data_IF_716952243122
#
_entry.id   IF_716952243122
#
_cell.length_a   1.000
_cell.length_b   1.000
_cell.length_c   1.000
_cell.angle_alpha   90.00
_cell.angle_beta   90.00
_cell.angle_gamma   90.00
#
_symmetry.space_group_name_H-M   'P 1'
#
loop_
_entity.id
_entity.type
_entity.pdbx_description
1 polymer ?
#
# COMPACT_ATOMS: atom_id res chain seq x y z
N UNK A 1 -17.58 -24.77 20.68
CA UNK A 1 -17.51 -23.77 19.75
C UNK A 1 -16.88 -24.47 18.22
N UNK A 2 -17.78 -24.17 17.23
CA UNK A 2 -17.75 -24.29 15.61
C UNK A 2 -16.38 -23.52 15.34
N UNK A 3 -15.02 -24.45 15.14
CA UNK A 3 -14.00 -23.55 14.47
C UNK A 3 -14.41 -23.08 13.66
N UNK A 4 -14.60 -21.79 13.23
CA UNK A 4 -14.75 -20.95 11.91
C UNK A 4 -13.46 -21.40 10.81
N UNK A 5 -13.85 -22.37 10.02
CA UNK A 5 -12.56 -23.15 8.62
C UNK A 5 -12.47 -21.57 8.53
N UNK A 6 -11.32 -21.19 8.32
CA UNK A 6 -10.42 -20.09 8.00
C UNK A 6 -10.13 -20.43 6.32
N UNK A 7 -10.49 -19.30 5.74
CA UNK A 7 -10.40 -19.76 4.46
C UNK A 7 -9.24 -19.20 4.27
N UNK A 8 -8.54 -19.66 3.31
CA UNK A 8 -6.70 -20.05 3.24
C UNK A 8 -6.34 -18.27 1.99
N UNK A 9 -7.56 -18.47 1.34
CA UNK A 9 -7.55 -17.14 0.38
C UNK A 9 -9.00 -16.37 0.19
N UNK A 10 -8.85 -15.68 0.83
CA UNK A 10 -10.20 -14.66 1.30
C UNK A 10 -11.04 -14.89 -0.45
N UNK A 11 -12.67 -14.59 -0.94
CA UNK A 11 -13.17 -14.73 -1.87
C UNK A 11 -12.79 -13.33 -2.64
N UNK A 12 -12.45 -12.49 -2.74
CA UNK A 12 -12.18 -11.23 -2.89
C UNK A 12 -11.05 -11.27 -4.01
N UNK A 13 -10.01 -12.33 -2.89
CA UNK A 13 -9.07 -12.58 -4.42
C UNK A 13 -9.01 -13.60 -5.28
N UNK A 14 -9.92 -14.41 -5.09
CA UNK A 14 -10.02 -15.55 -6.10
C UNK A 14 -10.37 -14.99 -7.38
N UNK A 15 -9.79 -14.57 -8.55
CA UNK A 15 -10.28 -14.74 -10.20
C UNK A 15 -11.64 -15.25 -9.95
N UNK A 16 -12.23 -14.95 -10.96
CA UNK A 16 -13.41 -15.68 -11.85
C UNK A 16 -12.45 -16.42 -12.64
N UNK A 17 -12.70 -17.65 -12.53
CA UNK A 17 -12.30 -18.93 -13.15
C UNK A 17 -13.48 -19.55 -14.45
N UNK A 18 -13.06 -19.77 -15.58
CA UNK A 18 -14.06 -19.67 -16.62
C UNK A 18 -13.67 -19.27 -18.00
N UNK A 19 -14.08 -19.33 -18.77
CA UNK A 19 -13.92 -18.92 -20.07
C UNK A 19 -14.75 -18.06 -20.90
N UNK A 20 -14.48 -17.09 -21.77
CA UNK A 20 -14.98 -15.72 -21.97
C UNK A 20 -14.31 -15.64 -23.59
N UNK A 21 -15.54 -15.06 -24.62
CA UNK A 21 -15.23 -14.73 -25.58
C UNK A 21 -14.69 -13.26 -26.09
N UNK A 22 -13.38 -12.94 -25.81
CA UNK A 22 -12.69 -11.68 -26.50
C UNK A 22 -12.43 -11.26 -28.17
N UNK A 23 -13.34 -10.01 -28.77
CA UNK A 23 -13.03 -9.80 -29.56
C UNK A 23 -12.89 -8.83 -30.19
N UNK A 24 -11.36 -8.38 -30.94
CA UNK A 24 -10.18 -7.50 -31.24
C UNK A 24 -10.68 -7.64 -32.90
N UNK A 25 -10.48 -6.50 -33.50
CA UNK A 25 -10.69 -6.68 -34.49
C UNK A 25 -10.99 -7.35 -35.85
N UNK A 26 -12.28 -7.62 -35.31
CA UNK A 26 -13.74 -8.52 -35.57
C UNK A 26 -12.99 -10.29 -35.51
N UNK A 27 -11.61 -10.42 -34.75
CA UNK A 27 -11.16 -12.05 -34.21
C UNK A 27 -11.27 -12.42 -33.44
N UNK A 28 -12.06 -13.09 -32.84
CA UNK A 28 -12.65 -14.20 -31.65
C UNK A 28 -11.51 -14.41 -31.34
N UNK A 29 -11.18 -14.03 -29.79
CA UNK A 29 -10.59 -15.55 -28.98
C UNK A 29 -11.16 -15.49 -27.75
N UNK A 30 -10.80 -17.05 -27.64
CA UNK A 30 -11.00 -17.60 -26.76
C UNK A 30 -10.27 -17.33 -25.15
N UNK A 31 -10.68 -16.80 -24.06
CA UNK A 31 -9.89 -16.28 -22.84
C UNK A 31 -10.08 -17.37 -21.82
N UNK A 32 -9.39 -17.51 -21.33
CA UNK A 32 -9.71 -18.41 -20.27
C UNK A 32 -8.65 -18.36 -18.86
N UNK A 33 -9.34 -18.42 -17.55
CA UNK A 33 -9.04 -17.69 -16.85
C UNK A 33 -8.31 -18.86 -16.01
N UNK A 34 -7.64 -19.62 -15.64
CA UNK A 34 -7.18 -21.01 -14.74
C UNK A 34 -6.73 -20.16 -13.52
N UNK A 35 -7.47 -20.83 -12.27
CA UNK A 35 -6.52 -20.49 -10.82
C UNK A 35 -6.23 -21.76 -10.60
N UNK A 36 -4.87 -21.97 -10.30
CA UNK A 36 -3.45 -22.95 -9.43
C UNK A 36 -3.78 -22.39 -8.00
N UNK A 37 -4.47 -23.55 -7.40
CA UNK A 37 -3.90 -23.42 -5.93
C UNK A 37 -2.99 -24.78 -5.01
N UNK A 38 -2.36 -24.01 -4.32
CA UNK A 38 -1.42 -25.43 -3.51
C UNK A 38 -2.06 -25.21 -2.08
N UNK A 39 -2.65 -26.30 -1.70
CA UNK A 39 -2.77 -26.90 0.07
C UNK A 39 -1.67 -27.47 0.65
N UNK A 40 -0.55 -27.02 1.65
CA UNK A 40 -0.44 -27.44 2.49
C UNK A 40 -0.51 -27.27 4.02
N UNK A 41 -0.03 -28.17 4.55
CA UNK A 41 0.25 -27.92 6.26
C UNK A 41 1.54 -27.98 6.65
N UNK A 42 2.24 -26.86 7.65
CA UNK A 42 3.63 -27.04 7.90
C UNK A 42 3.50 -26.74 9.21
N UNK A 43 4.51 -27.32 10.02
CA UNK A 43 4.95 -26.92 11.36
C UNK A 43 6.25 -26.17 11.09
N UNK A 44 6.15 -24.95 12.07
CA UNK A 44 7.09 -23.98 12.67
C UNK A 44 8.35 -24.46 13.13
N UNK A 45 8.11 -25.98 13.89
CA UNK A 45 9.28 -26.46 14.26
C UNK A 45 9.48 -25.54 15.34
N UNK A 46 10.95 -25.88 16.04
CA UNK A 46 11.57 -24.97 16.91
C UNK A 46 11.60 -23.43 17.05
N UNK A 47 11.12 -23.23 15.79
CA UNK A 47 11.08 -21.44 15.76
C UNK A 47 9.53 -21.16 15.90
N UNK A 48 8.74 -21.94 16.23
CA UNK A 48 7.02 -21.37 16.89
C UNK A 48 7.30 -20.46 18.31
N UNK A 49 8.17 -20.98 19.01
CA UNK A 49 8.49 -19.89 20.00
C UNK A 49 8.73 -18.14 19.45
N UNK A 50 9.33 -18.28 18.73
CA UNK A 50 9.48 -16.69 17.80
C UNK A 50 8.06 -16.01 16.88
N UNK A 51 7.23 -16.97 16.57
CA UNK A 51 6.34 -16.59 16.08
C UNK A 51 5.10 -16.86 16.54
N UNK A 52 4.89 -17.61 17.82
CA UNK A 52 3.75 -17.38 18.85
C UNK A 52 3.83 -16.18 19.43
N UNK A 53 5.32 -15.71 20.04
CA UNK A 53 5.86 -14.58 20.57
C UNK A 53 5.18 -13.25 19.93
N UNK A 54 5.33 -13.31 18.24
CA UNK A 54 4.65 -12.25 17.60
C UNK A 54 3.31 -12.09 17.62
N UNK A 55 2.42 -13.57 17.44
CA UNK A 55 0.99 -13.62 17.76
C UNK A 55 0.01 -13.48 18.90
N UNK A 56 1.46 -13.75 20.11
CA UNK A 56 0.07 -13.72 21.20
C UNK A 56 1.12 -12.98 22.23
N UNK A 57 1.96 -12.70 22.41
CA UNK A 57 2.61 -12.28 23.47
C UNK A 57 3.40 -10.65 23.06
N UNK A 58 3.33 -10.10 21.59
CA UNK A 58 3.82 -9.11 20.94
C UNK A 58 5.30 -9.01 21.34
N UNK A 59 6.42 -9.76 21.57
CA UNK A 59 7.80 -9.78 22.00
C UNK A 59 8.26 -10.88 20.63
N UNK A 60 9.42 -10.08 20.26
CA UNK A 60 10.50 -10.57 19.57
C UNK A 60 11.65 -10.94 19.59
N UNK A 61 11.81 -12.48 19.15
CA UNK A 61 12.86 -12.98 19.83
C UNK A 61 14.03 -12.87 18.81
N UNK A 62 15.31 -13.32 19.32
CA UNK A 62 16.47 -13.51 18.62
C UNK A 62 17.01 -14.57 19.16
N UNK A 63 17.80 -15.36 18.48
CA UNK A 63 19.02 -16.41 19.03
C UNK A 63 20.34 -15.73 19.20
N UNK A 64 20.47 -16.31 20.51
CA UNK A 64 21.84 -15.63 21.20
C UNK A 64 22.79 -16.81 21.12
N UNK A 65 23.98 -17.19 20.36
CA UNK A 65 24.93 -18.02 21.01
C UNK A 65 25.72 -17.62 22.59
N UNK A 66 26.26 -18.89 23.10
CA UNK A 66 26.56 -18.73 24.50
C UNK A 66 28.39 -18.56 24.08
N UNK A 67 28.74 -19.30 22.98
CA UNK A 67 30.07 -19.02 22.92
C UNK A 67 30.89 -17.60 22.80
N UNK A 68 29.74 -16.84 21.15
CA UNK A 68 30.15 -16.20 20.85
C UNK A 68 29.35 -14.80 21.37
N UNK A 69 27.95 -14.52 21.75
CA UNK A 69 27.82 -13.91 22.54
C UNK A 69 26.79 -13.19 21.06
N UNK A 70 26.95 -13.47 19.82
CA UNK A 70 26.01 -13.14 18.55
C UNK A 70 24.74 -13.32 18.98
N UNK A 71 24.06 -12.51 18.95
CA UNK A 71 22.64 -12.32 18.81
C UNK A 71 21.62 -12.20 17.15
N UNK A 72 21.33 -12.87 16.36
CA UNK A 72 20.75 -13.28 15.40
C UNK A 72 19.13 -13.00 15.57
N UNK A 73 18.66 -11.91 14.44
CA UNK A 73 17.30 -12.17 15.04
C UNK A 73 16.86 -11.86 12.87
N UNK A 74 15.75 -12.21 12.42
CA UNK A 74 14.90 -13.44 13.20
C UNK A 74 16.24 -14.72 13.88
N UNK A 75 15.52 -15.53 14.50
CA UNK A 75 16.20 -16.58 15.75
C UNK A 75 16.08 -18.06 14.71
N UNK A 76 16.63 -17.30 13.03
CA UNK A 76 16.36 -18.43 12.14
C UNK A 76 17.72 -19.59 12.12
N UNK A 77 18.31 -19.74 13.17
CA UNK A 77 19.79 -20.45 13.44
C UNK A 77 19.72 -21.13 14.68
N UNK A 78 18.94 -22.47 14.93
CA UNK A 78 19.31 -22.92 16.29
C UNK A 78 20.57 -23.70 16.32
N UNK A 79 21.32 -23.13 15.93
CA UNK A 79 23.23 -23.48 16.13
C UNK A 79 24.27 -22.45 15.50
N UNK A 80 25.12 -21.85 16.03
CA UNK A 80 26.03 -21.10 15.69
C UNK A 80 27.19 -21.76 14.52
N UNK A 81 26.72 -21.14 13.29
CA UNK A 81 27.75 -21.82 12.59
C UNK A 81 29.04 -21.23 12.94
N UNK A 82 29.43 -20.26 13.33
CA UNK A 82 30.64 -19.43 13.41
C UNK A 82 31.61 -20.21 15.08
N UNK A 83 30.71 -21.18 15.70
CA UNK A 83 31.04 -21.82 17.01
C UNK A 83 30.96 -23.15 17.03
N UNK A 84 31.49 -23.96 16.16
CA UNK A 84 31.21 -25.67 16.07
C UNK A 84 29.76 -25.98 16.02
N UNK A 85 28.75 -25.09 15.79
CA UNK A 85 27.72 -25.74 15.70
C UNK A 85 26.75 -25.32 17.09
N UNK A 86 27.38 -24.64 18.18
CA UNK A 86 27.14 -24.78 19.60
C UNK A 86 25.44 -24.24 19.61
N UNK A 87 24.74 -24.83 20.02
CA UNK A 87 23.22 -24.28 20.45
C UNK A 87 23.04 -23.11 20.95
N UNK A 88 22.03 -22.08 20.25
CA UNK A 88 21.81 -20.92 20.61
C UNK A 88 20.57 -21.15 21.61
N UNK A 89 20.55 -20.26 22.19
CA UNK A 89 19.51 -20.10 23.56
C UNK A 89 18.79 -18.27 22.67
N UNK A 90 17.04 -18.61 23.12
CA UNK A 90 16.37 -17.57 22.79
C UNK A 90 16.11 -16.74 23.50
N UNK A 91 16.66 -15.50 23.26
CA UNK A 91 16.64 -14.00 23.45
C UNK A 91 15.22 -12.86 23.35
N UNK A 92 14.96 -12.41 24.10
CA UNK A 92 14.02 -11.64 23.98
C UNK A 92 14.65 -10.14 23.41
N UNK A 93 14.61 -9.27 22.39
CA UNK A 93 15.65 -8.50 21.67
C UNK A 93 14.34 -7.09 21.45
N UNK A 94 14.81 -5.76 21.58
CA UNK A 94 14.14 -4.55 21.53
C UNK A 94 13.14 -4.67 20.38
N UNK A 95 11.96 -3.53 20.68
CA UNK A 95 11.37 -3.37 19.61
C UNK A 95 11.32 -1.87 18.99
N UNK A 96 12.84 -1.06 18.92
CA UNK A 96 12.93 0.11 18.43
C UNK A 96 14.29 -0.28 17.50
N UNK A 97 14.54 -0.12 16.53
CA UNK A 97 15.68 -0.30 16.08
C UNK A 97 16.26 0.50 14.78
N UNK A 98 17.21 0.00 13.91
CA UNK A 98 17.76 1.27 12.84
C UNK A 98 17.89 0.64 11.54
N UNK A 99 17.42 0.95 10.51
CA UNK A 99 17.90 0.92 9.43
C UNK A 99 18.94 0.96 8.88
N UNK A 100 19.40 -0.46 8.54
CA UNK A 100 20.32 -0.87 7.78
C UNK A 100 21.04 -0.35 6.64
N UNK A 101 19.71 -0.03 5.96
CA UNK A 101 20.20 0.58 4.36
C UNK A 101 18.74 0.96 4.03
N UNK A 102 19.30 2.18 3.28
CA UNK A 102 17.40 2.99 2.52
C UNK A 102 16.43 1.59 1.72
N UNK A 103 15.35 1.32 2.36
CA UNK A 103 14.29 0.37 1.53
C UNK A 103 13.94 0.89 0.40
N UNK A 104 14.00 0.23 -0.85
CA UNK A 104 13.33 0.09 -1.74
C UNK A 104 11.87 0.09 -1.62
N UNK A 105 11.14 0.77 -2.18
CA UNK A 105 9.66 1.03 -2.00
C UNK A 105 8.97 0.29 -2.91
N UNK A 106 7.74 -0.77 -2.98
CA UNK A 106 7.03 -1.53 -3.23
C UNK A 106 5.57 -0.71 -3.49
N UNK A 107 5.48 -0.20 -4.65
CA UNK A 107 4.55 0.83 -4.97
C UNK A 107 2.75 -0.05 -5.36
N UNK A 108 3.46 -1.26 -5.86
CA UNK A 108 2.23 -2.29 -6.57
C UNK A 108 2.92 -3.77 -5.73
N UNK A 109 1.73 -4.82 -5.45
CA UNK A 109 2.35 -5.96 -5.60
C UNK A 109 0.59 -6.72 -6.09
N UNK A 110 0.84 -8.31 -6.19
CA UNK A 110 0.00 -9.06 -6.54
C UNK A 110 -1.09 -8.85 -5.98
N UNK A 111 -2.79 -9.51 -6.17
CA UNK A 111 -3.29 -9.31 -5.74
C UNK A 111 -3.59 -9.71 -4.28
N UNK A 112 -2.91 -10.70 -3.70
CA UNK A 112 -2.40 -11.14 -1.67
C UNK A 112 -1.68 -10.20 -1.17
N UNK A 113 -1.04 -9.03 -1.63
CA UNK A 113 -0.28 -8.60 -1.10
C UNK A 113 -0.64 -6.64 -0.88
N UNK A 114 -1.66 -6.31 -1.97
CA UNK A 114 -2.13 -5.00 -2.69
C UNK A 114 -2.62 -4.66 -1.78
N UNK A 115 -3.21 -5.16 -0.18
CA UNK A 115 -3.60 -4.09 0.69
C UNK A 115 -2.32 -4.33 1.90
N UNK A 116 -1.20 -4.81 1.52
CA UNK A 116 0.23 -4.00 2.29
C UNK A 116 0.60 -2.75 1.49
N UNK A 117 0.45 -2.48 0.10
CA UNK A 117 1.19 -1.57 -0.55
C UNK A 117 0.45 -0.23 -0.52
N UNK A 118 1.38 0.86 -0.32
CA UNK A 118 2.71 0.77 -0.52
C UNK A 118 3.76 0.52 0.63
N UNK A 119 4.76 0.14 0.90
CA UNK A 119 5.66 -0.05 1.47
C UNK A 119 6.94 -0.43 1.35
N UNK A 120 7.74 -0.19 2.15
CA UNK A 120 9.22 0.14 2.12
C UNK A 120 9.85 -1.49 2.71
N UNK A 121 10.92 -2.18 1.82
CA UNK A 121 11.10 -3.35 2.27
C UNK A 121 12.32 -3.12 2.97
N UNK A 122 12.40 -3.21 4.40
CA UNK A 122 13.17 -2.35 5.44
C UNK A 122 14.09 -4.03 5.98
N UNK A 123 15.08 -2.98 6.40
CA UNK A 123 16.31 -4.55 6.70
C UNK A 123 16.80 -3.15 8.15
N UNK A 124 16.03 -3.74 8.83
CA UNK A 124 16.29 -3.40 10.35
C UNK A 124 16.78 -3.91 11.66
N UNK A 125 18.12 -3.66 11.99
CA UNK A 125 18.98 -4.37 12.93
C UNK A 125 18.21 -3.41 14.29
N UNK A 126 17.26 -4.69 15.22
CA UNK A 126 17.13 -4.15 16.48
C UNK A 126 18.32 -4.11 17.83
N UNK A 127 17.13 -3.56 18.50
CA UNK A 127 18.06 -2.97 20.00
C UNK A 127 18.22 -4.36 20.60
N UNK A 128 19.75 -5.05 20.83
CA UNK A 128 20.21 -6.23 21.25
C UNK A 128 20.18 -7.16 20.55
N UNK A 129 20.06 -7.05 19.11
CA UNK A 129 20.32 -7.89 17.86
C UNK A 129 21.46 -7.19 16.76
N UNK A 130 22.17 -8.48 16.74
CA UNK A 130 23.58 -7.84 15.34
C UNK A 130 23.34 -7.90 14.32
N UNK A 131 22.06 -8.76 13.78
CA UNK A 131 21.67 -9.28 12.56
C UNK A 131 20.06 -8.58 12.29
N UNK A 132 19.98 -7.93 10.77
CA UNK A 132 18.69 -7.54 10.31
C UNK A 132 17.78 -7.86 10.38
N UNK A 133 16.60 -7.64 10.80
CA UNK A 133 15.47 -8.41 10.59
C UNK A 133 14.71 -7.49 9.01
N UNK A 134 14.34 -8.35 8.17
CA UNK A 134 13.38 -8.12 7.12
C UNK A 134 11.63 -7.48 7.40
N UNK A 135 11.16 -6.27 7.74
CA UNK A 135 9.80 -6.31 7.67
C UNK A 135 9.62 -4.72 6.93
N UNK A 136 8.31 -4.81 7.05
CA UNK A 136 7.75 -3.93 6.18
C UNK A 136 8.01 -2.25 6.96
N UNK A 137 7.85 -1.57 6.36
CA UNK A 137 8.28 0.13 6.90
C UNK A 137 6.97 1.28 5.86
N UNK A 138 6.84 1.76 6.91
CA UNK A 138 5.39 2.78 6.96
C UNK A 138 5.55 4.07 7.20
N UNK A 139 5.19 5.15 6.87
CA UNK A 139 4.91 6.22 7.38
C UNK A 139 3.20 6.52 8.00
N UNK A 140 3.21 7.32 8.81
CA UNK A 140 1.95 7.66 9.49
C UNK A 140 1.29 8.62 8.67
N UNK A 141 2.51 9.24 7.86
CA UNK A 141 1.40 10.39 6.76
C UNK A 141 1.01 9.67 5.35
N UNK A 142 2.14 8.43 5.25
CA UNK A 142 1.34 7.62 4.13
C UNK A 142 2.29 7.76 2.98
N UNK A 143 3.27 8.79 3.14
CA UNK A 143 4.51 9.20 2.27
C UNK A 143 5.70 8.43 1.95
N UNK A 144 5.30 7.86 1.27
CA UNK A 144 6.83 6.53 1.06
C UNK A 144 7.52 6.83 -0.52
N UNK A 145 8.16 8.35 -0.74
CA UNK A 145 9.03 8.31 -1.79
C UNK A 145 10.03 7.90 -1.16
N UNK A 146 11.22 7.59 -2.41
CA UNK A 146 12.60 6.79 -2.24
C UNK A 146 13.06 8.62 -1.54
N UNK A 147 14.56 8.23 -0.07
CA UNK A 147 15.12 8.73 0.50
C UNK A 147 14.38 9.23 1.80
N UNK A 148 12.56 9.11 1.90
CA UNK A 148 12.13 9.73 2.90
C UNK A 148 12.47 8.70 3.88
N UNK A 149 12.35 7.43 4.28
CA UNK A 149 12.95 6.33 5.42
C UNK A 149 14.60 6.19 4.58
N UNK A 150 15.59 6.62 4.93
CA UNK A 150 16.51 5.76 5.11
C UNK A 150 17.40 5.03 5.82
N UNK A 151 18.77 4.81 5.35
CA UNK A 151 19.84 4.22 6.25
C UNK A 151 20.17 5.18 7.54
N UNK A 152 19.97 4.52 8.48
CA UNK A 152 20.45 5.27 10.28
C UNK A 152 19.05 5.63 10.75
N UNK A 153 17.75 6.01 9.90
CA UNK A 153 16.49 6.11 10.11
C UNK A 153 16.05 5.12 11.71
N UNK A 154 15.79 5.59 12.75
CA UNK A 154 15.13 5.22 14.09
C UNK A 154 14.29 4.55 13.54
N UNK A 155 13.91 3.53 14.15
CA UNK A 155 12.23 2.83 13.65
C UNK A 155 12.00 2.10 14.83
N UNK A 156 10.68 2.10 15.45
CA UNK A 156 9.50 1.50 15.97
C UNK A 156 8.52 0.11 15.60
N UNK A 157 8.82 -1.29 16.04
CA UNK A 157 7.93 -1.88 15.26
C UNK A 157 7.00 -2.03 15.94
N UNK A 158 5.77 -2.28 15.30
CA UNK A 158 4.31 -2.41 15.42
C UNK A 158 3.73 -3.32 15.30
N UNK A 159 2.98 -3.92 15.95
CA UNK A 159 2.05 -5.37 15.75
C UNK A 159 1.03 -5.05 15.35
N UNK A 160 0.56 -5.59 14.45
CA UNK A 160 -1.09 -5.47 13.70
C UNK A 160 -2.03 -6.16 15.00
N UNK A 161 -3.26 -5.47 14.57
CA UNK A 161 -4.15 -5.76 15.91
C UNK A 161 -4.61 -7.42 15.60
N UNK A 162 -5.02 -7.70 14.12
CA UNK A 162 -5.11 -9.34 13.78
C UNK A 162 -3.57 -9.92 13.55
N UNK A 163 -3.17 -10.85 14.05
CA UNK A 163 -1.82 -11.46 13.80
C UNK A 163 -1.80 -12.76 14.03
N UNK A 164 -1.42 -13.50 12.94
CA UNK A 164 -1.65 -15.03 12.71
C UNK A 164 -0.35 -15.41 12.84
N UNK A 165 0.75 -15.31 13.04
CA UNK A 165 1.93 -16.04 13.48
C UNK A 165 2.94 -15.71 12.55
N UNK A 166 2.92 -14.51 11.81
CA UNK A 166 4.14 -14.35 10.28
C UNK A 166 4.56 -13.14 10.67
N UNK A 167 5.79 -13.07 10.10
CA UNK A 167 7.13 -11.94 10.43
C UNK A 167 6.39 -10.82 9.65
N UNK A 168 4.67 -10.75 8.81
CA UNK A 168 4.01 -9.75 8.50
C UNK A 168 2.51 -9.36 9.72
N UNK A 169 2.88 -9.73 10.85
CA UNK A 169 2.08 -9.65 12.11
C UNK A 169 2.67 -8.19 12.16
N UNK A 170 3.95 -7.77 12.14
CA UNK A 170 4.71 -6.73 12.69
C UNK A 170 5.06 -5.94 11.21
N UNK A 171 5.63 -4.50 11.92
CA UNK A 171 6.20 -3.69 10.44
C UNK A 171 6.80 -2.50 11.34
N UNK A 172 7.13 -1.48 10.51
CA UNK A 172 8.32 -0.66 11.23
C UNK A 172 7.52 0.94 10.88
N UNK A 173 7.39 1.62 11.74
CA UNK A 173 7.58 3.08 11.66
C UNK A 173 8.39 3.95 12.52
N UNK A 174 8.99 5.00 11.26
CA UNK A 174 9.62 5.85 12.04
C UNK A 174 9.80 6.78 13.38
N UNK A 175 10.28 6.76 14.23
CA UNK A 175 10.59 7.00 15.61
C UNK A 175 9.94 8.48 15.86
N UNK A 176 10.89 8.79 14.83
CA UNK A 176 10.10 10.64 14.83
C UNK A 176 8.68 11.01 14.36
N UNK A 177 7.79 9.89 13.90
CA UNK A 177 6.24 9.90 13.50
C UNK A 177 5.41 9.45 15.15
N UNK A 178 6.15 8.92 16.02
CA UNK A 178 5.30 8.32 17.43
C UNK A 178 6.04 9.12 18.70
N UNK A 179 4.77 9.47 19.35
CA UNK A 179 5.09 9.92 20.57
C UNK A 179 6.35 9.15 21.33
N UNK A 180 6.57 10.27 22.90
CA UNK A 180 7.58 9.40 23.61
C UNK A 180 7.23 8.01 24.28
N UNK A 181 5.97 8.41 24.76
CA UNK A 181 4.95 7.43 25.22
C UNK A 181 4.82 6.03 24.41
N UNK A 182 4.61 6.26 23.02
CA UNK A 182 4.27 5.46 21.92
C UNK A 182 5.79 4.59 21.49
N UNK A 183 6.70 5.18 21.64
CA UNK A 183 8.28 4.96 21.75
C UNK A 183 8.79 3.95 22.16
N UNK A 184 8.12 3.88 23.93
CA UNK A 184 8.56 3.48 24.86
C UNK A 184 7.83 2.20 25.44
N UNK A 185 6.72 2.24 24.64
CA UNK A 185 5.47 0.98 24.72
C UNK A 185 5.75 0.04 24.41
N UNK A 186 6.08 -1.32 24.95
CA UNK A 186 6.27 -2.55 24.34
C UNK A 186 4.94 -2.73 23.88
N UNK A 187 5.09 -3.88 22.65
CA UNK A 187 3.78 -4.24 22.20
C UNK A 187 2.71 -3.81 21.67
N UNK A 188 3.60 -1.93 20.92
CA UNK A 188 2.29 -0.89 20.26
C UNK A 188 1.81 -1.65 19.12
N UNK A 189 0.29 -1.72 18.98
CA UNK A 189 -0.63 -1.74 18.52
C UNK A 189 -0.86 -1.02 16.88
N UNK A 190 -1.34 -1.46 16.01
CA UNK A 190 -1.59 -0.37 14.67
C UNK A 190 -2.61 0.70 15.15
N UNK A 191 -3.34 -0.33 15.77
CA UNK A 191 -4.39 0.58 16.06
C UNK A 191 -4.37 2.28 17.15
N UNK A 192 -3.64 2.02 17.59
CA UNK A 192 -2.58 3.08 18.47
C UNK A 192 -2.03 4.06 18.37
N UNK A 193 -1.63 3.93 16.75
CA UNK A 193 -1.31 5.25 16.01
C UNK A 193 -2.04 5.83 15.63
N UNK A 194 -1.66 6.88 15.33
CA UNK A 194 -2.73 8.31 14.73
C UNK A 194 -2.08 8.19 13.07
N UNK A 195 -2.76 7.61 12.40
CA UNK A 195 -2.64 7.59 10.98
C UNK A 195 -3.01 8.79 10.01
N UNK A 196 -2.52 10.10 9.98
CA UNK A 196 -2.53 10.72 9.24
C UNK A 196 -3.40 10.85 7.46
N UNK A 197 -2.74 9.46 7.37
CA UNK A 197 -2.97 9.06 5.93
C UNK A 197 -4.80 8.67 5.82
N UNK A 198 -5.46 7.95 6.97
CA UNK A 198 -6.47 7.79 6.64
C UNK A 198 -7.38 8.95 6.74
N UNK A 199 -7.22 10.22 7.29
CA UNK A 199 -8.13 11.22 7.42
C UNK A 199 -7.82 12.18 6.15
N UNK A 200 -9.22 12.58 5.80
CA UNK A 200 -9.67 13.01 4.99
C UNK A 200 -9.45 14.69 5.21
N UNK A 201 -8.29 15.02 4.21
CA UNK A 201 -7.91 16.49 4.52
C UNK A 201 -9.08 17.88 4.33
N UNK A 202 -8.63 18.36 5.70
CA UNK A 202 -9.98 19.71 5.23
C UNK A 202 -9.42 20.76 4.10
N UNK A 203 -10.51 21.10 3.41
CA UNK A 203 -9.79 22.01 2.29
C UNK A 203 -10.82 23.49 3.14
N UNK A 204 -9.94 24.45 2.86
CA UNK A 204 -10.13 25.81 3.02
C UNK A 204 -10.97 26.62 2.32
N UNK A 205 -11.75 27.01 2.45
CA UNK A 205 -12.52 28.03 1.59
C UNK A 205 -12.05 28.90 0.59
N UNK A 206 -12.14 28.61 -0.43
CA UNK A 206 -11.53 29.02 -1.90
C UNK A 206 -11.74 30.91 -1.90
N UNK A 207 -10.47 31.02 -2.43
CA UNK A 207 -10.26 32.45 -2.75
C UNK A 207 -10.82 32.63 -4.16
N UNK A 208 -11.22 33.88 -4.71
CA UNK A 208 -11.40 34.17 -5.97
C UNK A 208 -11.04 33.82 -6.95
N UNK A 209 -9.40 33.82 -6.75
CA UNK A 209 -8.15 33.10 -7.42
C UNK A 209 -8.07 31.70 -7.73
N UNK A 210 -8.48 30.93 -6.46
CA UNK A 210 -8.70 29.56 -6.46
C UNK A 210 -9.92 29.12 -7.04
N UNK A 211 -11.50 29.54 -6.92
CA UNK A 211 -12.22 29.81 -7.83
C UNK A 211 -12.44 29.93 -9.21
N UNK A 212 -11.12 30.71 -9.89
CA UNK A 212 -10.87 30.88 -11.09
C UNK A 212 -9.98 29.78 -12.07
N UNK A 213 -9.57 29.32 -11.08
CA UNK A 213 -7.81 28.61 -10.52
C UNK A 213 -8.97 26.98 -11.08
N UNK A 214 -9.40 26.57 -10.57
CA UNK A 214 -10.60 25.59 -10.48
C UNK A 214 -11.55 25.34 -11.52
N UNK A 215 -12.25 26.53 -12.10
CA UNK A 215 -13.05 26.81 -13.14
C UNK A 215 -12.00 26.33 -14.62
N UNK A 216 -10.63 26.95 -14.68
CA UNK A 216 -9.47 26.73 -15.79
C UNK A 216 -9.17 25.28 -15.96
N UNK A 217 -9.18 24.15 -14.54
CA UNK A 217 -8.72 23.04 -14.34
C UNK A 217 -10.12 22.24 -14.72
N UNK A 218 -11.10 22.50 -14.44
CA UNK A 218 -12.31 21.65 -14.83
C UNK A 218 -12.22 21.29 -16.06
N UNK A 219 -12.39 22.77 -16.94
CA UNK A 219 -12.32 22.70 -18.84
C UNK A 219 -11.60 22.14 -19.32
N UNK A 220 -10.33 21.95 -18.65
CA UNK A 220 -9.01 21.18 -18.90
C UNK A 220 -9.44 19.89 -18.59
N UNK A 221 -9.49 19.47 -17.90
CA UNK A 221 -10.19 17.76 -17.32
C UNK A 221 -11.27 17.98 -18.39
N UNK A 222 -11.93 18.18 -18.44
CA UNK A 222 -13.60 18.17 -19.41
C UNK A 222 -12.74 17.61 -20.88
N UNK A 223 -12.55 18.33 -21.41
CA UNK A 223 -11.03 18.36 -22.56
C UNK A 223 -10.31 16.86 -23.18
N UNK A 224 -10.10 16.71 -21.71
CA UNK A 224 -9.09 15.39 -21.30
C UNK A 224 -9.90 14.40 -21.63
N UNK A 225 -10.88 14.17 -20.98
CA UNK A 225 -11.80 12.66 -20.54
C UNK A 225 -12.45 12.77 -21.83
N UNK A 226 -13.04 13.52 -23.00
CA UNK A 226 -13.03 13.83 -24.44
C UNK A 226 -12.52 12.45 -24.85
N UNK A 227 -10.75 13.13 -24.85
CA UNK A 227 -10.01 13.06 -25.68
C UNK A 227 -9.58 11.31 -24.93
N UNK A 228 -10.15 10.93 -24.12
CA UNK A 228 -9.99 9.34 -23.13
C UNK A 228 -11.00 8.47 -24.01
N UNK A 229 -12.42 9.38 -24.44
CA UNK A 229 -13.71 8.63 -25.25
C UNK A 229 -12.97 8.25 -26.38
N UNK A 230 -12.47 9.38 -27.03
CA UNK A 230 -11.95 9.40 -28.47
C UNK A 230 -10.80 8.54 -28.55
N UNK A 231 -10.03 8.15 -27.70
CA UNK A 231 -9.15 7.02 -27.77
C UNK A 231 -8.93 5.64 -27.33
N UNK A 232 -9.18 4.98 -28.57
CA UNK A 232 -9.89 3.19 -28.08
C UNK A 232 -8.64 2.49 -27.15
N UNK A 233 -7.54 3.26 -27.19
CA UNK A 233 -6.30 2.31 -26.27
C UNK A 233 -6.97 2.83 -24.66
N UNK A 234 -7.24 3.95 -24.35
CA UNK A 234 -7.61 4.34 -23.19
C UNK A 234 -9.08 3.84 -22.65
N UNK A 235 -10.14 3.75 -23.88
CA UNK A 235 -11.46 3.23 -23.30
C UNK A 235 -11.17 1.54 -22.85
N UNK A 236 -10.08 1.03 -23.92
CA UNK A 236 -9.69 -0.34 -23.43
C UNK A 236 -9.53 -0.80 -22.26
N UNK A 237 -8.81 0.75 -21.65
CA UNK A 237 -7.68 -0.17 -20.16
C UNK A 237 -9.24 -0.22 -18.65
N UNK A 238 -10.23 0.68 -19.19
CA UNK A 238 -11.20 0.73 -18.43
C UNK A 238 -12.71 -0.25 -18.91
N UNK A 239 -12.37 -0.98 -19.82
CA UNK A 239 -13.07 -2.02 -20.27
C UNK A 239 -14.00 -3.09 -19.10
N UNK A 240 -14.74 -3.11 -18.96
CA UNK A 240 -15.71 -3.92 -18.51
C UNK A 240 -15.58 -3.53 -16.54
N UNK A 241 -15.17 -2.04 -16.21
CA UNK A 241 -14.99 -1.80 -14.83
C UNK A 241 -16.33 -0.30 -14.85
N UNK A 242 -16.17 -0.45 -13.55
CA UNK A 242 -17.24 0.76 -13.34
C UNK A 242 -16.65 1.66 -11.62
N UNK A 243 -16.87 2.76 -11.70
CA UNK A 243 -16.66 3.36 -10.64
C UNK A 243 -17.21 4.71 -10.97
N UNK A 244 -17.47 5.66 -9.64
CA UNK A 244 -18.13 6.33 -9.35
C UNK A 244 -16.71 7.08 -7.75
N UNK A 245 -16.18 7.95 -8.82
CA UNK A 245 -14.81 8.49 -8.14
C UNK A 245 -16.08 10.39 -7.90
N UNK A 246 -15.56 10.44 -6.49
CA UNK A 246 -16.11 11.95 -6.20
C UNK A 246 -14.59 12.61 -6.16
N UNK A 247 -14.22 13.63 -6.85
CA UNK A 247 -13.27 14.71 -6.42
C UNK A 247 -13.54 15.67 -5.70
N UNK A 248 -12.66 16.11 -4.57
CA UNK A 248 -12.64 17.33 -4.21
C UNK A 248 -11.80 18.03 -4.14
N UNK A 249 -11.62 19.21 -4.55
CA UNK A 249 -10.44 20.47 -4.25
C UNK A 249 -10.72 21.80 -3.75
N UNK A 250 -10.21 22.75 -3.60
CA UNK A 250 -9.92 24.07 -3.41
C UNK A 250 -10.93 24.74 -4.29
N UNK A 251 -12.10 24.95 -4.29
CA UNK A 251 -13.05 25.90 -5.31
C UNK A 251 -14.01 25.33 -6.11
N UNK A 252 -14.13 24.02 -5.35
CA UNK A 252 -14.94 23.01 -5.97
C UNK A 252 -15.17 21.58 -6.04
N UNK A 253 -16.01 21.10 -6.34
CA UNK A 253 -16.45 19.67 -6.35
C UNK A 253 -17.05 19.26 -7.50
N UNK A 254 -16.26 17.51 -7.99
CA UNK A 254 -17.01 17.46 -9.04
C UNK A 254 -17.18 15.78 -8.98
N UNK A 255 -17.75 14.80 -9.96
CA UNK A 255 -17.58 13.50 -10.01
C UNK A 255 -17.31 13.38 -10.95
N UNK A 256 -15.58 11.77 -11.20
CA UNK A 256 -15.45 10.78 -12.32
C UNK A 256 -16.56 10.16 -12.55
N UNK A 257 -17.13 9.26 -13.30
CA UNK A 257 -17.75 8.15 -13.56
C UNK A 257 -17.41 7.26 -14.71
N UNK A 258 -17.17 6.61 -14.16
CA UNK A 258 -16.61 5.22 -15.09
C UNK A 258 -17.43 4.15 -15.27
N UNK A 259 -17.80 4.21 -16.62
CA UNK A 259 -18.98 2.45 -16.59
C UNK A 259 -18.45 1.84 -18.26
N UNK A 260 -17.87 0.97 -18.12
CA UNK A 260 -17.78 -0.25 -18.99
C UNK A 260 -16.84 0.25 -20.11
N UNK A 261 -15.71 0.75 -20.28
CA UNK A 261 -15.20 1.77 -21.26
C UNK A 261 -15.58 3.08 -21.90
N UNK A 262 -16.50 3.58 -20.88
CA UNK A 262 -16.83 5.27 -20.94
C UNK A 262 -16.02 5.96 -19.76
N UNK A 263 -15.85 7.06 -20.02
CA UNK A 263 -15.93 7.89 -18.67
C UNK A 263 -16.42 9.56 -19.24
N UNK A 264 -17.14 9.91 -18.16
CA UNK A 264 -17.49 11.31 -17.71
C UNK A 264 -17.39 12.29 -17.15
N UNK A 265 -17.96 13.32 -16.68
CA UNK A 265 -17.61 14.26 -15.52
C UNK A 265 -18.85 14.66 -15.44
N UNK A 266 -19.39 14.66 -14.33
CA UNK A 266 -20.51 15.91 -13.84
C UNK A 266 -19.68 16.55 -12.64
N UNK A 267 -20.72 17.53 -12.65
CA UNK A 267 -20.74 18.84 -12.01
C UNK A 267 -21.65 18.47 -10.68
N UNK A 268 -21.39 17.44 -10.05
CA UNK A 268 -22.44 17.07 -9.05
C UNK A 268 -21.49 16.76 -7.81
N UNK A 269 -22.14 16.58 -6.75
CA UNK A 269 -21.81 15.65 -5.40
C UNK A 269 -22.59 14.20 -5.19
N UNK A 270 -21.81 13.12 -5.35
CA UNK A 270 -22.05 11.66 -5.52
C UNK A 270 -22.55 11.83 -3.60
N UNK A 271 -24.33 11.06 -4.12
CA UNK A 271 -24.61 10.26 -2.29
C UNK A 271 -23.75 9.35 -1.91
N UNK A 272 -23.51 8.19 -2.92
CA UNK A 272 -22.39 7.22 -2.17
C UNK A 272 -21.46 6.71 -3.58
N UNK A 273 -20.61 7.87 -3.24
CA UNK A 273 -18.89 7.41 -4.25
C UNK A 273 -18.01 6.25 -3.65
N UNK A 274 -17.57 5.62 -5.03
CA UNK A 274 -17.09 4.32 -4.46
C UNK A 274 -15.75 4.59 -3.93
N UNK A 275 -14.97 5.81 -4.33
CA UNK A 275 -14.20 6.57 -4.33
C UNK A 275 -14.08 7.94 -4.28
N UNK A 276 -13.21 7.90 -3.30
CA UNK A 276 -13.05 9.57 -2.94
C UNK A 276 -11.37 10.23 -3.05
N UNK A 277 -11.32 11.33 -3.84
CA UNK A 277 -10.03 11.83 -3.97
C UNK A 277 -9.83 13.62 -3.84
N UNK A 278 -8.90 14.13 -2.96
CA UNK A 278 -8.72 15.08 -2.16
C UNK A 278 -7.65 15.91 -2.62
N UNK A 279 -7.65 17.30 -3.48
CA UNK A 279 -6.46 18.17 -3.98
C UNK A 279 -6.56 19.22 -3.37
N UNK A 280 -5.79 19.79 -2.88
CA UNK A 280 -5.81 21.15 -2.31
C UNK A 280 -5.52 21.84 -3.36
N UNK A 281 -4.91 21.46 -4.75
CA UNK A 281 -5.02 22.36 -5.61
C UNK A 281 -5.86 21.43 -6.94
N UNK A 282 -6.82 22.26 -7.56
CA UNK A 282 -7.17 21.56 -9.05
C UNK A 282 -6.42 21.01 -10.22
N UNK A 283 -5.61 21.90 -10.16
CA UNK A 283 -4.19 22.10 -10.90
C UNK A 283 -3.52 20.21 -11.02
N UNK A 284 -3.54 19.74 -9.63
CA UNK A 284 -2.74 18.33 -9.60
C UNK A 284 -3.70 17.30 -10.12
N UNK A 285 -4.76 17.50 -9.86
CA UNK A 285 -5.14 16.30 -10.98
C UNK A 285 -5.59 15.98 -12.47
N UNK A 286 -6.04 17.91 -12.95
CA UNK A 286 -5.52 18.27 -14.73
C UNK A 286 -4.37 17.87 -15.28
N UNK A 287 -3.38 18.01 -14.14
CA UNK A 287 -1.74 17.49 -14.36
C UNK A 287 -1.65 16.48 -14.61
N UNK A 288 -2.20 15.67 -13.68
CA UNK A 288 -2.50 14.19 -13.85
C UNK A 288 -3.05 13.39 -14.92
N UNK A 289 -4.07 13.82 -14.87
CA UNK A 289 -5.04 13.51 -16.27
C UNK A 289 -4.41 13.85 -18.13
N UNK A 290 -4.15 15.34 -17.88
CA UNK A 290 -3.21 15.44 -18.92
C UNK A 290 -1.42 14.62 -19.16
N UNK A 291 -1.51 14.04 -17.99
CA UNK A 291 -0.22 13.12 -18.52
C UNK A 291 1.21 13.86 -18.35
N UNK A 292 0.78 14.93 -17.67
CA UNK A 292 2.12 16.35 -17.38
C UNK A 292 2.87 15.82 -16.12
N UNK A 293 2.18 14.77 -15.50
CA UNK A 293 2.99 14.04 -13.92
C UNK A 293 1.94 12.86 -13.98
N UNK A 294 2.58 11.99 -13.12
CA UNK A 294 1.69 10.75 -12.79
C UNK A 294 0.77 11.24 -11.63
N UNK A 295 -0.89 10.81 -11.62
CA UNK A 295 -1.62 10.99 -10.63
C UNK A 295 -1.10 9.68 -9.06
N UNK A 296 -0.16 8.62 -9.71
CA UNK A 296 0.54 8.18 -9.02
C UNK A 296 1.55 8.42 -7.93
N UNK A 297 2.11 9.47 -8.54
CA UNK A 297 3.14 10.30 -7.75
C UNK A 297 2.78 11.50 -6.83
N UNK A 298 1.59 11.91 -7.01
CA UNK A 298 0.31 13.09 -6.65
C UNK A 298 0.03 12.37 -5.32
N UNK A 299 -0.63 10.92 -5.38
CA UNK A 299 -1.17 10.37 -4.35
C UNK A 299 0.11 9.99 -3.02
N UNK A 300 1.08 9.77 -4.12
CA UNK A 300 2.72 8.89 -3.03
C UNK A 300 2.93 10.16 -2.03
N UNK A 301 3.31 11.33 -2.78
CA UNK A 301 3.51 12.54 -2.25
C UNK A 301 2.42 13.20 -1.58
N UNK A 302 1.15 12.68 -1.16
CA UNK A 302 0.30 13.27 -0.44
C UNK A 302 -0.07 14.66 -1.06
N UNK A 303 -0.30 14.87 -2.27
CA UNK A 303 -0.31 16.12 -2.79
C UNK A 303 -1.85 15.79 -3.45
N UNK A 304 -2.76 14.40 -3.25
CA UNK A 304 -3.47 13.85 -3.52
C UNK A 304 -3.96 12.83 -2.41
N UNK A 305 -4.90 12.92 -1.76
CA UNK A 305 -5.29 12.40 -0.73
C UNK A 305 -6.35 11.25 -1.21
N UNK A 306 -6.21 9.94 -1.28
CA UNK A 306 -7.88 9.06 -1.60
C UNK A 306 -8.05 8.20 -0.31
N UNK A 307 -9.21 8.09 -0.84
CA UNK A 307 -10.52 7.55 0.42
C UNK A 307 -9.94 6.27 0.71
N UNK A 308 -9.66 5.23 -0.05
CA UNK A 308 -8.88 3.96 0.23
C UNK A 308 -7.65 3.78 0.04
N UNK A 309 -7.10 4.25 1.17
CA UNK A 309 -4.98 4.33 0.94
C UNK A 309 -4.72 3.15 0.07
N UNK A 310 -5.21 2.16 0.39
CA UNK A 310 -4.46 0.80 -0.20
C UNK A 310 -5.40 0.37 -2.37
N UNK A 311 -6.21 0.91 -2.59
CA UNK A 311 -6.43 0.75 -3.53
C UNK A 311 -5.76 1.70 -4.79
N UNK A 312 -4.82 1.33 -4.75
CA UNK A 312 -3.88 1.96 -6.50
C UNK A 312 -4.81 1.38 -7.74
N UNK A 313 -5.37 0.38 -7.79
CA UNK A 313 -6.06 0.19 -9.27
C UNK A 313 -6.62 1.34 -9.65
N UNK A 314 -7.62 2.07 -9.32
CA UNK A 314 -7.98 3.33 -9.39
C UNK A 314 -7.31 4.38 -9.68
N UNK A 315 -6.01 4.42 -9.16
CA UNK A 315 -4.76 5.60 -9.61
C UNK A 315 -3.89 5.00 -11.02
N UNK A 316 -3.99 3.57 -10.97
CA UNK A 316 -3.44 3.38 -12.05
C UNK A 316 -3.93 3.04 -13.38
N UNK A 317 -4.79 3.11 -13.30
CA UNK A 317 -6.14 2.91 -14.47
C UNK A 317 -6.17 4.28 -15.16
N UNK A 318 -6.76 5.55 -13.97
CA UNK A 318 -6.29 7.05 -14.64
C UNK A 318 -5.29 7.40 -15.14
N UNK A 319 -3.87 7.04 -14.48
CA UNK A 319 -2.58 7.27 -15.32
C UNK A 319 -2.67 6.61 -16.62
N UNK A 320 -2.95 5.12 -16.70
CA UNK A 320 -2.44 4.37 -17.96
C UNK A 320 -3.68 5.09 -19.37
N UNK A 321 -5.24 5.50 -18.58
CA UNK A 321 -5.35 6.21 -19.23
C UNK A 321 -5.37 7.31 -19.93
N UNK A 322 -4.83 8.19 -18.95
CA UNK A 322 -3.62 9.47 -19.34
C UNK A 322 -2.62 9.79 -20.45
N UNK A 323 -1.70 8.22 -20.36
CA UNK A 323 -0.51 8.09 -20.83
C UNK A 323 -0.93 7.56 -21.80
N UNK A 324 -2.66 6.76 -22.65
CA UNK A 324 -2.79 6.16 -23.45
C UNK A 324 -2.85 7.60 -24.66
N UNK A 325 -4.11 8.36 -24.09
CA UNK A 325 -3.82 9.74 -24.61
C UNK A 325 -2.83 10.32 -25.04
N UNK A 326 -2.05 10.66 -24.29
CA UNK A 326 -0.65 10.94 -24.34
C UNK A 326 0.27 10.83 -25.70
N UNK A 327 -0.20 9.33 -25.86
CA UNK A 327 0.99 8.49 -26.36
C UNK A 327 0.33 8.68 -28.41
N UNK A 328 -1.53 8.91 -27.81
CA UNK A 328 -2.42 9.16 -29.24
C UNK A 328 -1.80 10.25 -30.16
N UNK A 329 -1.05 10.92 -29.21
CA UNK A 329 -0.96 12.79 -29.74
C UNK A 329 0.49 12.88 -30.65
N UNK A 330 1.30 11.80 -30.37
CA UNK A 330 2.52 10.96 -30.81
C UNK A 330 2.57 10.66 -32.35
#
# INVERSE_FOLDING_TARGET
MAKKKEKLIPAEYIPDVGSHVLTIDKVKYLIANDAMYTFYQRSKGELSPFFLGLRDDKKIFGCKCPKCGLVRCPPFLTHCPDCDFAPTELVEVGQVGVMLSTPPITYFANSLFLKMAPYGRGRVVLEGADTALSVNVYTTTGILAPGIIKKGTKVKVIFRDDRSGEISDIFCVPVSELTKAQVAKKGLLSSQINWEAAVEPTLKKATAAEQEAYKKALKEIKAVIKLMNETERARKDILGWKRDIQVKTTGGEFAIIINNGDISLAEKKLTKPDFIMVARSPKTLADGLAYRGAITDSVIMKRLWISKNMEFTTIFKLDRMARSVARSKK
#
